data_IF_458864047413
#
_entry.id   IF_458864047413
#
_cell.length_a   1.000
_cell.length_b   1.000
_cell.length_c   1.000
_cell.angle_alpha   90.00
_cell.angle_beta   90.00
_cell.angle_gamma   90.00
#
_symmetry.space_group_name_H-M   'P 1'
#
loop_
_entity.id
_entity.type
_entity.pdbx_description
1 polymer ?
#
# COMPACT_ATOMS: atom_id res chain seq x y z
N UNK A 1 8.03 3.86 11.15
CA UNK A 1 6.81 2.71 10.68
C UNK A 1 5.62 3.16 9.81
N UNK A 2 5.61 3.18 8.81
CA UNK A 2 4.19 3.92 8.08
C UNK A 2 3.20 3.33 8.56
N UNK A 3 2.19 3.87 9.19
CA UNK A 3 1.05 4.01 8.92
C UNK A 3 0.42 3.91 8.12
N UNK A 4 -0.97 2.51 7.92
CA UNK A 4 -1.89 2.68 7.08
C UNK A 4 -3.10 2.55 7.66
N UNK A 5 -4.48 3.53 7.22
CA UNK A 5 -5.58 3.69 7.10
C UNK A 5 -6.19 3.01 5.72
N UNK A 6 -6.80 2.13 5.79
CA UNK A 6 -7.80 2.11 4.94
C UNK A 6 -9.26 2.61 4.93
N UNK A 7 -9.52 3.22 3.86
CA UNK A 7 -11.02 4.47 4.56
C UNK A 7 -11.51 4.22 2.94
N UNK A 8 -13.16 4.53 3.03
CA UNK A 8 -14.40 4.86 1.94
C UNK A 8 -14.19 6.04 1.62
N UNK A 9 -13.93 5.76 0.25
CA UNK A 9 -13.34 7.09 -0.84
C UNK A 9 -14.43 7.91 -0.59
N UNK A 10 -16.15 7.83 -0.35
CA UNK A 10 -16.50 8.80 0.22
C UNK A 10 -16.18 9.68 1.25
N UNK A 11 -15.69 8.94 2.56
CA UNK A 11 -15.83 9.49 2.92
C UNK A 11 -14.12 10.63 3.01
N UNK A 12 -13.55 10.63 1.34
CA UNK A 12 -12.42 11.05 1.28
C UNK A 12 -13.07 12.99 0.74
N UNK A 13 -11.90 14.03 1.18
CA UNK A 13 -12.58 15.07 0.64
C UNK A 13 -12.87 14.86 -0.85
N UNK A 14 -13.69 16.16 -1.53
CA UNK A 14 -13.83 15.75 -2.89
C UNK A 14 -12.48 15.87 -3.98
N UNK A 15 -11.90 17.14 -3.43
CA UNK A 15 -10.04 17.48 -4.04
C UNK A 15 -9.58 16.11 -4.42
N UNK A 16 -9.11 15.08 -3.17
CA UNK A 16 -8.74 13.76 -3.32
C UNK A 16 -9.59 13.25 -3.87
N UNK A 17 -10.88 12.98 -4.12
CA UNK A 17 -11.43 12.04 -4.81
C UNK A 17 -11.23 11.93 -6.40
N UNK A 18 -10.90 13.63 -6.59
CA UNK A 18 -10.63 13.37 -8.18
C UNK A 18 -8.97 12.99 -8.28
N UNK A 19 -8.04 13.12 -7.33
CA UNK A 19 -6.82 12.53 -7.36
C UNK A 19 -6.90 11.47 -7.91
N UNK A 20 -7.76 10.41 -7.02
CA UNK A 20 -8.22 9.02 -7.50
C UNK A 20 -9.01 8.80 -8.43
N UNK A 21 -9.45 9.42 -9.24
CA UNK A 21 -10.19 9.32 -10.75
C UNK A 21 -8.95 9.49 -11.52
N UNK A 22 -8.44 10.77 -11.45
CA UNK A 22 -7.19 10.84 -12.22
C UNK A 22 -6.50 9.78 -12.27
N UNK A 23 -5.87 8.91 -11.18
CA UNK A 23 -5.05 8.08 -11.06
C UNK A 23 -5.70 6.24 -11.63
N UNK A 24 -6.90 6.42 -11.89
CA UNK A 24 -7.30 4.87 -12.45
C UNK A 24 -8.05 4.17 -10.82
N UNK A 25 -8.57 4.68 -10.06
CA UNK A 25 -8.61 4.46 -8.76
C UNK A 25 -10.49 4.89 -8.50
N UNK A 26 -11.18 5.23 -9.51
CA UNK A 26 -12.61 5.41 -9.40
C UNK A 26 -13.50 4.20 -8.96
N UNK A 27 -13.39 3.14 -9.57
CA UNK A 27 -14.17 1.84 -9.49
C UNK A 27 -14.01 1.33 -7.89
N UNK A 28 -12.98 1.99 -7.05
CA UNK A 28 -12.66 1.27 -5.65
C UNK A 28 -13.36 2.48 -4.49
N UNK A 29 -14.54 0.99 -3.76
CA UNK A 29 -15.02 1.62 -2.89
C UNK A 29 -14.49 2.42 -1.54
N UNK A 30 -12.83 1.70 -1.67
CA UNK A 30 -12.70 1.74 -0.87
C UNK A 30 -11.02 2.27 -1.10
N UNK A 31 -10.10 2.95 -0.14
CA UNK A 31 -8.44 3.11 -0.41
C UNK A 31 -7.51 3.18 0.45
N UNK A 32 -6.14 2.81 0.32
CA UNK A 32 -5.12 2.82 1.44
C UNK A 32 -4.84 3.72 1.18
N UNK A 33 -4.38 4.42 2.56
CA UNK A 33 -3.63 5.83 2.59
C UNK A 33 -2.53 5.38 3.65
N UNK A 34 -1.21 5.74 2.75
CA UNK A 34 0.11 5.17 3.51
C UNK A 34 0.74 6.35 3.97
N UNK A 35 0.67 6.58 5.43
CA UNK A 35 1.66 7.68 5.88
C UNK A 35 3.06 7.55 6.20
N UNK A 36 3.83 8.29 5.29
CA UNK A 36 5.34 8.14 5.38
C UNK A 36 5.66 9.70 5.95
N UNK A 37 7.24 9.67 6.17
CA UNK A 37 7.68 11.02 6.93
C UNK A 37 7.54 12.32 6.25
N UNK A 38 7.39 12.26 5.24
CA UNK A 38 7.38 13.60 4.53
C UNK A 38 5.82 13.52 3.42
N UNK A 39 4.90 12.33 3.18
CA UNK A 39 4.33 11.88 1.90
C UNK A 39 3.38 11.20 2.30
N UNK A 40 1.67 11.60 1.87
CA UNK A 40 0.73 10.77 1.77
C UNK A 40 0.57 10.13 0.22
N UNK A 41 0.51 8.27 0.47
CA UNK A 41 0.75 7.78 -0.63
C UNK A 41 -1.07 7.24 -0.52
N UNK A 42 -1.86 7.79 -1.45
CA UNK A 42 -3.17 6.54 -2.41
C UNK A 42 -2.55 5.55 -2.84
N UNK A 43 -3.33 4.62 -2.41
CA UNK A 43 -3.12 3.29 -3.30
C UNK A 43 -4.20 2.28 -3.02
N UNK A 44 -4.69 1.54 -4.27
CA UNK A 44 -5.63 0.53 -3.61
C UNK A 44 -5.18 -0.29 -2.35
N UNK A 45 -6.27 -0.75 -1.64
CA UNK A 45 -5.97 -1.85 -0.33
C UNK A 45 -5.35 -2.79 -1.07
N UNK A 46 -4.30 -3.26 -0.37
CA UNK A 46 -3.74 -4.63 -0.97
C UNK A 46 -4.37 -5.69 -0.08
N UNK A 47 -4.88 -6.58 -0.69
CA UNK A 47 -5.42 -7.71 -0.34
C UNK A 47 -4.49 -8.05 1.35
N UNK A 48 -5.34 -8.61 2.14
CA UNK A 48 -4.50 -9.01 2.83
C UNK A 48 -3.55 -10.19 2.82
N UNK A 49 -4.27 -11.21 1.98
CA UNK A 49 -3.77 -12.76 1.42
C UNK A 49 -2.62 -12.35 0.50
N UNK A 50 -2.57 -11.32 -0.23
CA UNK A 50 -1.34 -10.86 -1.12
C UNK A 50 -0.32 -10.46 -0.54
N UNK A 51 -0.72 -9.27 1.00
CA UNK A 51 0.45 -9.19 1.75
C UNK A 51 0.86 -9.92 2.55
N UNK A 52 0.54 -11.19 2.98
CA UNK A 52 0.54 -12.51 3.67
C UNK A 52 1.83 -12.79 2.74
N UNK A 53 1.44 -12.97 1.44
CA UNK A 53 1.66 -14.06 0.60
C UNK A 53 3.17 -13.52 0.06
N UNK A 54 3.19 -12.07 0.18
CA UNK A 54 4.58 -11.37 -0.48
C UNK A 54 5.48 -11.12 0.75
N UNK A 55 4.78 -11.21 2.23
CA UNK A 55 5.67 -11.08 3.01
C UNK A 55 6.42 -12.65 3.30
N UNK A 56 5.76 -13.57 3.28
CA UNK A 56 7.14 -14.68 2.63
C UNK A 56 7.41 -14.89 1.86
N UNK A 57 7.47 -14.24 0.37
CA UNK A 57 8.79 -14.42 -0.73
C UNK A 57 9.66 -13.29 -0.49
N UNK A 58 9.08 -12.09 0.19
CA UNK A 58 10.32 -10.75 0.66
C UNK A 58 11.07 -11.93 1.78
N UNK A 59 10.74 -12.10 2.47
CA UNK A 59 11.10 -13.41 3.89
C UNK A 59 12.09 -14.64 2.87
N UNK A 60 11.78 -15.02 2.54
CA UNK A 60 12.76 -15.93 1.74
C UNK A 60 13.96 -15.72 1.02
N UNK A 61 13.64 -14.30 0.28
CA UNK A 61 14.82 -13.29 -0.93
C UNK A 61 15.69 -13.01 0.13
N UNK A 62 14.93 -12.12 0.96
CA UNK A 62 15.87 -11.31 2.35
C UNK A 62 17.47 -12.64 2.57
N UNK A 63 16.62 -13.83 2.78
CA UNK A 63 17.86 -15.19 3.35
C UNK A 63 18.39 -14.93 2.81
N UNK A 64 18.28 -15.37 1.34
CA UNK A 64 18.78 -15.77 0.22
C UNK A 64 20.16 -14.77 -0.11
N UNK A 65 19.80 -13.66 0.04
CA UNK A 65 20.16 -12.62 -0.32
C UNK A 65 21.42 -11.93 0.72
N UNK A 66 21.10 -12.41 1.99
CA UNK A 66 21.97 -12.35 3.27
C UNK A 66 23.16 -13.60 3.38
N UNK A 67 22.54 -14.97 2.69
CA UNK A 67 23.88 -16.20 2.54
C UNK A 67 24.44 -15.69 1.61
N UNK A 68 24.18 -14.76 0.57
CA UNK A 68 24.57 -14.65 -0.77
C UNK A 68 25.83 -13.60 -0.09
N UNK A 69 26.06 -12.48 0.21
CA UNK A 69 26.45 -11.15 0.75
C UNK A 69 27.59 -11.75 2.18
N UNK A 70 27.44 -12.94 2.46
CA UNK A 70 27.91 -13.56 4.14
C UNK A 70 27.07 -12.97 5.00
N UNK A 71 26.40 -12.54 5.62
CA UNK A 71 25.18 -11.86 6.16
C UNK A 71 24.72 -13.13 7.31
#
# INVERSE_FOLDING_TARGET
>A
MPRSLVIERENLPTVVQGWLDAIGLEHHDTVELVFTEGELVLRRPLSPELRAWAKGVVDAYDREFQSLIGL
#
